data_IF_906611697498
#
_entry.id   IF_906611697498
#
_cell.length_a   1.000
_cell.length_b   1.000
_cell.length_c   1.000
_cell.angle_alpha   90.00
_cell.angle_beta   90.00
_cell.angle_gamma   90.00
#
_symmetry.space_group_name_H-M   'P 1'
#
loop_
_entity.id
_entity.type
_entity.pdbx_description
1 polymer ?
#
# COMPACT_ATOMS: atom_id res chain seq x y z
N UNK A 1 -20.37 9.68 -16.24
CA UNK A 1 -18.57 8.64 -16.79
C UNK A 1 -19.01 8.83 -18.07
N UNK A 2 -18.19 8.66 -18.95
CA UNK A 2 -18.11 9.33 -20.42
C UNK A 2 -17.13 10.38 -20.70
N UNK A 3 -16.01 10.52 -19.52
CA UNK A 3 -15.37 11.60 -19.89
C UNK A 3 -14.06 11.68 -20.50
N UNK A 4 -13.92 10.45 -21.12
CA UNK A 4 -12.48 10.14 -21.98
C UNK A 4 -13.39 9.03 -23.08
N UNK A 5 -13.11 9.23 -24.45
CA UNK A 5 -13.36 8.16 -25.63
C UNK A 5 -12.63 6.85 -25.07
N UNK A 6 -13.03 6.13 -25.85
CA UNK A 6 -12.59 4.59 -25.29
C UNK A 6 -11.49 4.20 -26.17
N UNK A 7 -10.78 5.06 -27.53
CA UNK A 7 -10.11 4.83 -28.01
C UNK A 7 -8.75 5.62 -27.29
N UNK A 8 -9.05 6.66 -27.23
CA UNK A 8 -8.25 7.90 -25.99
C UNK A 8 -7.52 6.64 -24.97
N UNK A 9 -8.59 6.37 -24.02
CA UNK A 9 -8.07 5.35 -22.73
C UNK A 9 -7.06 4.28 -23.23
N UNK A 10 -7.10 3.69 -24.42
CA UNK A 10 -6.21 2.48 -24.91
C UNK A 10 -5.05 2.87 -25.92
N UNK A 11 -5.36 4.13 -26.32
CA UNK A 11 -4.19 4.58 -27.04
C UNK A 11 -2.94 5.01 -25.86
N UNK A 12 -3.49 6.38 -25.00
CA UNK A 12 -2.99 6.36 -23.29
C UNK A 12 -2.38 5.13 -22.67
N UNK A 13 -3.07 4.04 -22.75
CA UNK A 13 -2.34 2.99 -22.06
C UNK A 13 -1.39 2.09 -22.29
N UNK A 14 -1.49 1.58 -23.93
CA UNK A 14 -0.60 1.42 -24.73
C UNK A 14 0.41 2.31 -24.87
N UNK A 15 0.70 3.62 -24.80
CA UNK A 15 1.64 4.60 -24.87
C UNK A 15 2.72 4.66 -23.91
N UNK A 16 1.75 4.60 -22.65
CA UNK A 16 2.40 4.98 -21.16
C UNK A 16 3.20 3.68 -20.41
N UNK A 17 2.35 2.13 -21.40
CA UNK A 17 2.69 0.65 -21.07
C UNK A 17 4.21 0.66 -22.21
N UNK A 18 4.54 1.16 -23.02
CA UNK A 18 5.46 0.88 -23.76
C UNK A 18 6.84 2.06 -22.99
N UNK A 19 6.51 3.57 -23.28
CA UNK A 19 7.57 4.31 -23.22
C UNK A 19 7.67 3.84 -21.75
N UNK A 20 7.19 3.49 -20.65
CA UNK A 20 7.67 3.81 -19.36
C UNK A 20 9.17 2.61 -18.73
N UNK A 21 8.85 1.29 -19.44
CA UNK A 21 9.84 0.57 -19.48
C UNK A 21 10.55 1.09 -20.60
N UNK A 22 10.58 1.82 -21.74
CA UNK A 22 11.65 2.34 -22.31
C UNK A 22 12.45 3.11 -21.70
N UNK A 23 12.03 4.10 -21.03
CA UNK A 23 12.70 5.07 -20.48
C UNK A 23 13.40 4.53 -19.47
N UNK A 24 13.09 3.90 -18.14
CA UNK A 24 13.67 3.31 -17.38
C UNK A 24 14.48 1.78 -17.73
N UNK A 25 14.45 1.87 -19.01
CA UNK A 25 16.05 0.94 -19.90
C UNK A 25 17.21 2.04 -19.90
N UNK A 26 16.86 2.91 -20.06
CA UNK A 26 17.85 4.08 -20.39
C UNK A 26 18.44 4.88 -19.71
N UNK A 27 17.57 4.99 -18.69
CA UNK A 27 18.14 5.88 -17.13
C UNK A 27 17.92 5.13 -16.12
N UNK A 28 17.61 4.06 -15.75
CA UNK A 28 18.20 2.87 -14.46
C UNK A 28 18.45 2.24 -14.78
N UNK A 29 19.08 1.01 -13.94
CA UNK A 29 19.86 -0.21 -14.16
C UNK A 29 18.73 -1.09 -14.56
N UNK A 30 20.02 -1.88 -15.31
CA UNK A 30 18.51 -2.99 -16.41
C UNK A 30 17.33 -3.76 -15.31
N UNK A 31 18.18 -4.02 -14.02
CA UNK A 31 17.60 -4.99 -13.02
C UNK A 31 15.60 -4.22 -12.78
N UNK A 32 15.75 -2.75 -12.45
CA UNK A 32 15.22 -1.85 -12.14
C UNK A 32 14.02 -2.02 -13.87
N UNK A 33 14.58 -1.75 -14.92
CA UNK A 33 13.80 -1.89 -16.05
C UNK A 33 12.98 -2.77 -17.03
N UNK A 34 13.30 -4.24 -15.64
CA UNK A 34 13.13 -5.75 -15.78
C UNK A 34 12.15 -5.65 -15.11
N UNK A 35 12.10 -5.57 -13.77
CA UNK A 35 11.10 -5.56 -12.65
C UNK A 35 10.16 -4.82 -13.20
N UNK A 36 10.15 -3.54 -13.69
CA UNK A 36 9.16 -2.42 -14.12
C UNK A 36 8.00 -3.52 -15.22
N UNK A 37 9.02 -3.99 -16.12
CA UNK A 37 8.24 -4.86 -17.26
C UNK A 37 7.50 -5.64 -16.43
N UNK A 38 8.04 -6.46 -15.40
CA UNK A 38 7.04 -7.30 -15.23
C UNK A 38 5.80 -7.22 -14.41
N UNK A 39 6.20 -5.92 -13.33
CA UNK A 39 5.02 -5.36 -12.31
C UNK A 39 4.03 -4.93 -13.66
N UNK A 40 4.13 -3.92 -15.00
CA UNK A 40 2.94 -4.66 -15.98
C UNK A 40 2.44 -5.50 -16.45
N UNK A 41 3.65 -6.25 -16.82
CA UNK A 41 2.74 -7.61 -16.80
C UNK A 41 2.02 -8.29 -15.91
N UNK A 42 2.23 -8.38 -15.22
CA UNK A 42 1.10 -8.63 -13.67
C UNK A 42 0.37 -7.82 -13.52
N UNK A 43 0.15 -6.32 -13.81
CA UNK A 43 -1.34 -5.90 -13.66
C UNK A 43 -2.04 -5.46 -14.42
N UNK A 44 -1.29 -6.55 -16.02
CA UNK A 44 -1.60 -6.49 -17.49
C UNK A 44 -3.16 -8.11 -17.03
N UNK A 45 -2.50 -8.77 -16.30
CA UNK A 45 -2.58 -10.29 -16.23
C UNK A 45 -4.18 -9.96 -15.25
N UNK A 46 -3.66 -8.97 -14.61
CA UNK A 46 -4.49 -8.77 -13.05
C UNK A 46 -6.13 -8.35 -13.36
N UNK A 47 -5.95 -7.34 -14.54
CA UNK A 47 -6.61 -6.65 -15.56
C UNK A 47 -7.45 -7.73 -16.42
N UNK A 48 -6.63 -8.42 -16.70
CA UNK A 48 -7.54 -9.40 -18.09
C UNK A 48 -8.12 -10.97 -16.94
N UNK A 49 -7.06 -11.47 -16.08
CA UNK A 49 -7.92 -12.80 -15.34
C UNK A 49 -7.83 -12.77 -13.77
N UNK A 50 -6.81 -12.41 -13.40
CA UNK A 50 -6.37 -12.64 -12.10
C UNK A 50 -7.37 -12.05 -10.89
N UNK A 51 -8.10 -11.15 -11.23
CA UNK A 51 -9.07 -10.57 -10.61
C UNK A 51 -10.36 -11.27 -10.61
N UNK A 52 -10.44 -12.13 -10.76
CA UNK A 52 -11.51 -13.29 -10.86
C UNK A 52 -11.11 -14.55 -9.88
N UNK A 53 -10.04 -14.29 -9.19
CA UNK A 53 -9.58 -15.76 -8.41
C UNK A 53 -9.47 -14.90 -7.07
N UNK A 54 -10.37 -15.37 -5.57
CA UNK A 54 -10.37 -15.16 -4.29
C UNK A 54 -8.83 -15.46 -3.93
N UNK A 55 -8.31 -14.40 -3.38
CA UNK A 55 -7.07 -14.24 -2.48
C UNK A 55 -5.75 -13.80 -3.41
N UNK A 56 -5.74 -14.72 -4.64
CA UNK A 56 -5.12 -14.02 -6.12
C UNK A 56 -5.42 -12.55 -6.26
N UNK A 57 -6.28 -11.93 -6.01
CA UNK A 57 -6.62 -10.67 -6.26
C UNK A 57 -6.23 -9.99 -4.92
N UNK A 58 -5.94 -9.97 -3.77
CA UNK A 58 -5.35 -9.25 -2.79
C UNK A 58 -4.16 -9.72 -2.30
N UNK A 59 -3.25 -10.80 -3.25
CA UNK A 59 -1.53 -10.73 -3.05
C UNK A 59 -1.46 -9.90 -4.56
N UNK A 60 -2.11 -10.24 -5.54
CA UNK A 60 -1.27 -9.70 -6.77
C UNK A 60 -1.60 -8.25 -6.31
N UNK A 61 -2.77 -7.22 -6.12
CA UNK A 61 -2.86 -6.29 -5.29
C UNK A 61 -1.15 -5.15 -4.42
N UNK A 62 -1.61 -6.43 -3.66
CA UNK A 62 -0.01 -6.53 -2.42
C UNK A 62 1.09 -6.15 -3.19
N UNK A 63 1.64 -7.28 -4.26
CA UNK A 63 2.51 -7.93 -4.68
C UNK A 63 3.22 -6.20 -5.14
N UNK A 64 1.80 -5.69 -5.80
CA UNK A 64 2.22 -4.66 -6.54
C UNK A 64 2.73 -3.20 -6.02
N UNK A 65 2.41 -3.07 -4.70
CA UNK A 65 2.84 -2.43 -4.24
C UNK A 65 4.66 -2.38 -3.68
N UNK A 66 4.72 -3.70 -3.38
CA UNK A 66 6.17 -4.32 -2.93
C UNK A 66 7.25 -4.44 -4.15
N UNK A 67 6.38 -4.56 -5.31
CA UNK A 67 7.57 -4.78 -6.84
C UNK A 67 7.60 -2.86 -6.84
N UNK A 68 6.46 -2.11 -6.79
CA UNK A 68 6.75 -0.63 -6.76
C UNK A 68 8.21 -0.18 -6.08
N UNK A 69 8.07 -0.43 -4.46
CA UNK A 69 8.93 -0.06 -3.49
C UNK A 69 10.63 -0.56 -4.02
N UNK A 70 10.36 -1.84 -4.49
CA UNK A 70 11.94 -2.63 -5.07
C UNK A 70 12.68 -1.45 -6.25
N UNK A 71 11.33 -1.27 -7.38
CA UNK A 71 11.99 -0.44 -8.57
C UNK A 71 12.21 0.66 -7.98
N UNK A 72 11.49 1.53 -7.17
CA UNK A 72 12.28 2.51 -6.33
C UNK A 72 13.19 2.50 -6.08
N UNK A 73 13.99 1.73 -4.93
CA UNK A 73 14.87 1.20 -4.36
C UNK A 73 16.27 1.27 -5.20
N UNK A 74 16.16 0.30 -6.56
CA UNK A 74 17.22 0.13 -7.42
C UNK A 74 17.11 1.07 -8.44
N UNK A 75 16.37 1.80 -8.68
CA UNK A 75 16.32 2.81 -9.26
C UNK A 75 17.14 3.89 -8.90
N UNK A 76 16.98 4.36 -7.38
CA UNK A 76 17.67 5.09 -6.78
C UNK A 76 19.23 4.53 -5.97
N UNK A 77 19.44 3.49 -6.43
CA UNK A 77 20.56 2.83 -5.71
C UNK A 77 20.35 2.43 -3.64
N UNK A 78 19.35 2.80 -3.37
CA UNK A 78 19.01 2.38 -2.20
C UNK A 78 18.48 1.31 -1.43
N UNK A 79 19.62 0.59 -0.19
CA UNK A 79 19.50 -0.74 -0.54
C UNK A 79 17.96 -0.39 1.15
N UNK A 80 16.68 -1.51 0.29
CA UNK A 80 15.59 -1.28 0.51
C UNK A 80 15.81 -2.34 2.52
N UNK A 81 15.48 -1.94 3.62
CA UNK A 81 15.86 -3.01 4.52
C UNK A 81 14.78 -4.01 4.69
N UNK A 82 14.83 -5.44 5.19
CA UNK A 82 13.39 -5.99 5.06
C UNK A 82 12.68 -5.89 5.96
N UNK A 83 12.76 -5.43 6.32
CA UNK A 83 11.00 -4.70 7.40
C UNK A 83 10.19 -3.50 6.72
N UNK A 84 11.10 -2.88 6.33
CA UNK A 84 10.79 -1.91 4.76
C UNK A 84 9.33 -2.67 4.21
N UNK A 85 10.14 -3.71 3.46
CA UNK A 85 9.25 -4.66 2.27
C UNK A 85 8.08 -5.48 3.08
N UNK A 86 8.53 -5.68 4.32
CA UNK A 86 7.33 -6.32 5.26
C UNK A 86 6.09 -5.56 5.68
N UNK A 87 6.43 -4.32 6.26
CA UNK A 87 5.87 -3.32 6.54
C UNK A 87 5.14 -2.59 5.59
N UNK A 88 5.57 -2.03 4.26
CA UNK A 88 4.58 -1.92 3.23
C UNK A 88 4.09 -2.77 2.37
N UNK A 89 4.28 -3.78 2.68
CA UNK A 89 3.60 -5.20 1.74
C UNK A 89 1.97 -5.27 2.69
N UNK A 90 2.34 -5.82 4.13
CA UNK A 90 1.12 -5.97 4.86
C UNK A 90 0.05 -4.40 5.07
N UNK A 91 0.92 -3.83 4.94
CA UNK A 91 0.02 -2.11 4.78
C UNK A 91 -0.56 -1.70 3.86
N UNK A 92 0.05 -2.45 2.52
CA UNK A 92 -0.67 -2.31 1.47
C UNK A 92 -2.14 -3.43 1.33
N UNK A 93 -1.78 -4.68 2.05
CA UNK A 93 -2.43 -5.53 1.95
C UNK A 93 -3.80 -5.01 3.00
N UNK A 94 -3.16 -4.37 4.39
CA UNK A 94 -4.45 -3.80 5.39
C UNK A 94 -5.71 -2.85 4.29
N UNK A 95 -4.90 -1.74 3.75
CA UNK A 95 -5.58 -1.00 3.28
C UNK A 95 -6.56 -1.36 2.38
N UNK A 96 -6.10 -2.77 0.98
CA UNK A 96 -6.84 -3.30 0.34
C UNK A 96 -7.54 -4.10 0.73
N UNK A 97 -7.22 -5.03 1.52
CA UNK A 97 -8.38 -5.49 2.39
C UNK A 97 -9.52 -4.88 3.03
N UNK A 98 -9.36 -3.65 3.86
CA UNK A 98 -9.99 -3.03 4.45
C UNK A 98 -11.00 -2.19 3.65
N UNK A 99 -10.29 -2.16 2.52
CA UNK A 99 -11.38 -1.70 1.43
C UNK A 99 -12.24 -2.38 1.20
N UNK A 100 -12.09 -3.36 0.87
CA UNK A 100 -13.00 -4.60 0.72
C UNK A 100 -14.24 -5.30 1.46
N UNK A 101 -13.54 -4.98 2.64
CA UNK A 101 -14.35 -5.25 3.72
C UNK A 101 -15.68 -4.43 3.69
N UNK A 102 -15.01 -2.97 3.84
CA UNK A 102 -15.87 -2.04 3.72
C UNK A 102 -16.97 -1.95 2.68
N UNK A 103 -17.14 -2.46 1.09
CA UNK A 103 -17.15 -2.40 0.52
C UNK A 103 -18.49 -3.73 0.30
N UNK A 104 -18.07 -4.38 1.10
CA UNK A 104 -18.67 -5.79 1.48
C UNK A 104 -19.94 -5.81 2.70
N UNK A 105 -19.42 -5.14 3.66
CA UNK A 105 -20.89 -4.10 5.00
C UNK A 105 -21.64 -2.91 4.10
N UNK A 106 -21.38 -2.84 3.71
CA UNK A 106 -22.17 -1.47 2.71
C UNK A 106 -23.47 -2.27 1.53
N UNK A 107 -22.90 -3.50 1.12
CA UNK A 107 -23.43 -3.65 0.22
C UNK A 107 -24.45 -5.00 1.24
N UNK A 108 -24.05 -5.42 2.42
CA UNK A 108 -25.04 -6.05 3.18
C UNK A 108 -26.83 -5.21 3.50
N UNK A 109 -27.47 -5.17 2.55
CA UNK A 109 -28.52 -4.31 3.03
C UNK A 109 -29.38 -3.38 2.36
N UNK A 110 -27.99 -3.53 0.71
CA UNK A 110 -28.86 -2.60 -0.20
C UNK A 110 -29.07 -3.95 -1.63
N UNK A 111 -30.45 -4.30 -1.42
CA UNK A 111 -30.95 -5.25 -3.11
C UNK A 111 -30.73 -4.55 -4.14
N UNK A 112 -29.52 -4.32 -4.89
CA UNK A 112 -29.32 -4.15 -6.38
C UNK A 112 -28.04 -3.57 -6.68
N UNK A 113 -26.80 -3.59 -6.04
CA UNK A 113 -26.17 -2.66 -6.55
C UNK A 113 -24.93 -4.09 -6.79
N UNK A 114 -24.66 -4.45 -8.10
CA UNK A 114 -23.51 -4.56 -9.20
C UNK A 114 -22.27 -5.14 -8.43
N UNK A 115 -21.20 -5.63 -8.43
CA UNK A 115 -20.22 -6.78 -8.35
C UNK A 115 -20.35 -8.15 -8.20
N UNK A 116 -20.24 -8.49 -9.13
CA UNK A 116 -19.93 -10.13 -9.11
C UNK A 116 -19.30 -10.49 -7.98
N UNK A 117 -18.05 -9.93 -7.68
CA UNK A 117 -16.74 -10.45 -6.57
C UNK A 117 -17.43 -10.54 -5.54
N UNK A 118 -18.39 -9.85 -4.91
CA UNK A 118 -18.77 -9.75 -3.31
C UNK A 118 -19.44 -10.96 -3.00
N UNK A 119 -19.72 -11.64 -3.98
CA UNK A 119 -20.67 -13.11 -4.07
C UNK A 119 -19.64 -14.16 -3.02
N UNK A 120 -17.95 -14.04 -3.45
CA UNK A 120 -16.93 -15.19 -2.95
C UNK A 120 -16.80 -14.89 -1.15
N UNK A 121 -16.24 -13.19 -0.98
CA UNK A 121 -15.81 -13.04 0.31
C UNK A 121 -16.76 -12.90 1.56
N UNK A 122 -16.30 -13.72 2.18
CA UNK A 122 -17.19 -13.57 3.61
C UNK A 122 -16.85 -12.16 4.23
N UNK A 123 -17.59 -11.07 4.75
CA UNK A 123 -17.22 -10.44 5.99
C UNK A 123 -16.17 -10.48 6.99
N UNK A 124 -16.52 -11.78 7.63
CA UNK A 124 -15.69 -12.27 8.53
C UNK A 124 -14.41 -12.59 8.28
N UNK A 125 -14.06 -13.28 6.91
CA UNK A 125 -12.67 -13.42 6.11
C UNK A 125 -12.03 -12.29 6.02
N UNK A 126 -12.47 -11.60 5.46
CA UNK A 126 -11.80 -9.89 5.64
C UNK A 126 -11.59 -9.18 6.49
N UNK A 127 -12.23 -9.65 7.36
CA UNK A 127 -12.41 -8.81 9.13
C UNK A 127 -10.66 -9.48 9.27
N UNK A 128 -10.48 -10.77 9.41
CA UNK A 128 -9.47 -11.59 9.68
C UNK A 128 -8.26 -11.19 8.81
N UNK A 129 -8.29 -10.82 7.39
CA UNK A 129 -7.37 -10.84 6.92
C UNK A 129 -6.79 -9.01 7.00
N UNK A 130 -8.00 -8.41 7.05
CA UNK A 130 -7.10 -6.62 7.26
C UNK A 130 -6.64 -6.84 8.43
N UNK A 131 -7.01 -7.24 9.46
CA UNK A 131 -6.43 -7.79 11.01
C UNK A 131 -5.12 -8.04 11.00
N UNK A 132 -5.45 -8.92 10.69
CA UNK A 132 -3.69 -9.78 10.12
C UNK A 132 -2.71 -8.91 9.67
N UNK A 133 -2.92 -8.35 8.79
CA UNK A 133 -2.42 -7.49 7.79
C UNK A 133 -1.74 -6.41 9.21
N UNK A 134 -2.39 -5.40 9.37
CA UNK A 134 -2.60 -4.94 10.66
C UNK A 134 -1.62 -5.18 11.44
N UNK A 135 -1.85 -6.18 11.98
CA UNK A 135 -0.67 -6.70 13.07
C UNK A 135 0.82 -6.56 12.46
N UNK A 136 1.01 -7.15 11.06
CA UNK A 136 2.46 -8.23 10.89
C UNK A 136 2.67 -6.53 10.44
N UNK A 137 1.94 -5.43 9.54
CA UNK A 137 2.75 -4.29 9.09
C UNK A 137 3.31 -3.53 10.66
N UNK A 138 2.35 -3.46 11.41
CA UNK A 138 2.61 -2.86 12.99
C UNK A 138 3.90 -3.82 13.41
N UNK A 139 3.95 -5.02 13.51
CA UNK A 139 5.41 -5.82 13.97
C UNK A 139 6.56 -5.61 13.03
N UNK A 140 6.32 -5.12 11.80
CA UNK A 140 7.30 -5.40 11.02
C UNK A 140 8.51 -3.66 11.10
N UNK A 141 7.20 -2.68 11.22
CA UNK A 141 7.19 -1.63 11.66
C UNK A 141 8.29 -1.19 13.19
N UNK A 142 7.85 -1.83 14.28
CA UNK A 142 8.55 -2.21 15.56
C UNK A 142 10.05 -2.75 15.00
N UNK A 143 9.78 -3.94 14.69
CA UNK A 143 11.28 -4.38 14.04
C UNK A 143 12.14 -3.64 13.33
N UNK A 144 11.89 -2.80 12.32
CA UNK A 144 12.90 -1.50 12.02
C UNK A 144 13.07 -0.76 12.85
N UNK A 145 12.34 -0.38 13.57
CA UNK A 145 12.27 1.33 14.69
C UNK A 145 13.67 0.51 15.56
N UNK A 146 13.76 -0.82 16.12
CA UNK A 146 14.44 -1.41 17.13
C UNK A 146 15.60 -1.75 16.32
N UNK A 147 15.65 -1.94 15.01
CA UNK A 147 16.58 -2.63 14.37
C UNK A 147 17.86 -1.50 14.87
N UNK A 148 19.12 -1.26 15.33
CA UNK A 148 20.05 -0.58 15.85
C UNK A 148 20.95 -1.11 14.12
N UNK A 149 20.94 -0.03 13.40
CA UNK A 149 21.81 -0.13 12.16
C UNK A 149 23.65 0.35 12.57
N UNK A 150 23.71 -0.39 13.40
CA UNK A 150 25.44 0.37 14.36
C UNK A 150 25.62 1.34 13.95
N UNK A 151 25.13 2.66 14.02
CA UNK A 151 24.80 3.96 13.98
C UNK A 151 25.06 4.53 15.56
N UNK A 152 25.97 5.42 16.18
CA UNK A 152 25.69 5.56 17.76
C UNK A 152 24.77 6.41 17.71
N UNK A 153 23.39 6.89 18.60
CA UNK A 153 22.79 7.99 19.10
C UNK A 153 23.53 8.99 19.50
N UNK A 154 23.18 10.15 18.75
CA UNK A 154 23.78 11.49 18.95
C UNK A 154 22.32 11.98 19.52
N UNK A 155 21.21 11.89 19.32
CA UNK A 155 20.20 12.55 19.95
C UNK A 155 19.74 12.27 20.79
N UNK A 156 19.34 12.76 21.72
CA UNK A 156 18.79 12.94 23.20
C UNK A 156 17.67 12.24 23.55
N UNK A 157 16.49 12.47 22.14
CA UNK A 157 15.52 11.43 22.52
C UNK A 157 15.77 10.39 21.17
N UNK A 158 15.07 8.74 21.42
CA UNK A 158 15.17 7.97 20.68
C UNK A 158 13.97 8.43 19.51
N UNK A 159 13.71 9.36 18.68
CA UNK A 159 12.66 9.45 17.58
C UNK A 159 12.51 8.60 16.91
N UNK A 160 13.14 7.51 16.26
CA UNK A 160 12.95 6.33 15.73
C UNK A 160 11.77 5.45 16.71
N UNK A 161 12.03 5.27 17.99
CA UNK A 161 11.55 4.49 18.44
C UNK A 161 10.03 4.73 19.15
N UNK A 162 10.21 6.78 19.54
CA UNK A 162 8.57 7.28 19.22
C UNK A 162 8.06 6.92 17.98
N UNK A 163 8.12 7.68 16.55
CA UNK A 163 7.60 6.96 15.65
C UNK A 163 6.44 6.13 15.49
N UNK A 164 7.34 4.73 16.57
CA UNK A 164 6.24 3.55 16.60
C UNK A 164 4.70 3.96 17.22
N UNK A 165 4.88 5.08 18.33
CA UNK A 165 3.62 4.93 18.18
C UNK A 165 2.27 6.02 17.39
N UNK A 166 3.47 7.01 16.82
CA UNK A 166 2.40 7.49 15.98
C UNK A 166 1.94 6.81 14.71
N UNK A 167 2.70 5.47 13.90
CA UNK A 167 2.83 4.44 12.95
C UNK A 167 1.29 3.67 13.34
N UNK A 168 1.04 3.21 15.10
CA UNK A 168 0.24 2.31 15.89
C UNK A 168 -1.09 3.41 15.87
N UNK A 169 -0.88 4.09 16.40
CA UNK A 169 -2.13 5.42 16.10
C UNK A 169 -2.43 5.51 14.65
N UNK A 170 -2.38 5.58 13.66
CA UNK A 170 -2.30 5.71 12.34
C UNK A 170 -3.14 4.54 12.00
N UNK A 171 -2.44 3.56 12.27
CA UNK A 171 -3.19 2.17 12.18
C UNK A 171 -4.73 1.81 12.68
N UNK A 172 -4.59 2.39 13.80
CA UNK A 172 -5.66 1.79 14.61
C UNK A 172 -6.86 3.10 14.61
N UNK A 173 -6.33 4.54 14.11
CA UNK A 173 -7.23 5.42 13.36
C UNK A 173 -8.03 4.80 11.89
N UNK A 174 -7.09 4.34 11.51
CA UNK A 174 -7.78 3.96 9.57
C UNK A 174 -8.54 2.60 10.03
N UNK A 175 -8.68 1.60 11.11
CA UNK A 175 -9.15 0.65 11.60
C UNK A 175 -10.22 0.85 11.46
N UNK A 176 -10.45 1.96 12.42
CA UNK A 176 -11.80 2.31 13.03
C UNK A 176 -12.77 2.78 11.70
N UNK A 177 -12.51 2.76 10.60
CA UNK A 177 -12.99 3.70 9.44
C UNK A 177 -13.16 2.22 8.57
N UNK A 178 -12.43 1.35 8.67
CA UNK A 178 -12.49 -0.27 8.27
C UNK A 178 -14.10 -1.17 8.74
N UNK A 179 -13.58 -0.69 10.29
CA UNK A 179 -14.80 -1.68 10.99
C UNK A 179 -16.22 -1.00 10.46
N UNK A 180 -16.13 0.53 10.65
CA UNK A 180 -17.58 1.18 10.49
C UNK A 180 -17.97 0.56 9.06
N UNK A 181 -17.32 -0.03 8.37
CA UNK A 181 -17.67 0.17 6.69
C UNK A 181 -17.64 1.34 5.76
N UNK A 182 -16.75 2.06 5.77
CA UNK A 182 -16.21 3.48 5.72
C UNK A 182 -14.78 3.90 5.05
N UNK A 183 -14.10 2.94 4.93
CA UNK A 183 -13.04 2.92 4.21
C UNK A 183 -12.98 2.75 3.10
N UNK A 184 -13.72 4.02 2.47
CA UNK A 184 -13.82 3.98 0.68
C UNK A 184 -12.74 4.58 -0.01
N UNK A 185 -12.15 5.06 -0.68
CA UNK A 185 -10.83 5.94 -1.42
C UNK A 185 -9.62 6.18 -0.09
N UNK A 186 -8.89 5.15 0.16
CA UNK A 186 -7.73 5.67 1.31
C UNK A 186 -7.30 6.77 1.28
N UNK A 187 -7.51 7.65 0.15
CA UNK A 187 -6.73 8.95 -0.11
C UNK A 187 -7.99 10.06 0.66
N UNK A 188 -9.27 9.68 0.22
CA UNK A 188 -10.45 10.38 0.77
C UNK A 188 -10.30 10.09 2.47
N UNK A 189 -10.11 8.84 3.03
CA UNK A 189 -9.98 8.86 4.55
C UNK A 189 -9.23 9.39 5.05
N UNK A 190 -7.77 9.12 4.50
CA UNK A 190 -6.64 10.14 5.09
C UNK A 190 -6.62 11.77 5.05
N UNK A 191 -7.29 12.24 3.93
CA UNK A 191 -7.39 13.46 3.79
C UNK A 191 -9.02 14.34 4.19
N UNK A 192 -9.44 13.52 4.09
CA UNK A 192 -10.73 13.68 5.20
C UNK A 192 -10.78 13.94 6.73
N UNK A 193 -9.94 13.22 7.35
CA UNK A 193 -9.65 12.40 8.84
C UNK A 193 -8.67 13.80 9.03
N UNK A 194 -9.16 14.87 9.80
CA UNK A 194 -8.12 15.49 10.05
C UNK A 194 -7.04 15.55 11.36
N UNK A 195 -7.74 13.96 12.11
CA UNK A 195 -6.43 13.48 13.49
C UNK A 195 -6.05 12.55 12.30
N UNK A 196 -5.65 11.61 11.56
CA UNK A 196 -5.35 10.97 10.61
C UNK A 196 -4.23 11.64 9.82
N UNK A 197 -4.63 13.05 9.30
CA UNK A 197 -3.77 13.39 8.36
C UNK A 197 -2.72 14.46 9.87
N UNK A 198 -3.09 14.99 10.79
CA UNK A 198 -2.25 15.15 12.24
C UNK A 198 -1.00 13.77 12.57
N UNK A 199 -1.49 12.93 12.39
CA UNK A 199 -0.58 11.86 13.15
C UNK A 199 0.12 11.58 11.86
N UNK A 200 0.05 11.90 10.90
CA UNK A 200 0.61 11.26 9.78
C UNK A 200 1.97 12.48 9.62
N UNK A 201 1.63 13.67 9.94
CA UNK A 201 2.41 14.93 9.96
C UNK A 201 3.26 14.48 10.90
N UNK A 202 3.00 14.37 12.22
CA UNK A 202 3.71 13.90 13.24
C UNK A 202 4.44 13.26 12.81
N UNK A 203 4.23 11.79 12.29
CA UNK A 203 5.37 10.59 12.06
C UNK A 203 6.34 10.94 11.22
N UNK A 204 5.59 12.07 9.93
CA UNK A 204 6.47 12.30 9.11
C UNK A 204 8.20 13.16 9.38
N UNK A 205 7.11 14.06 10.56
CA UNK A 205 8.20 15.15 11.48
C UNK A 205 9.59 14.20 12.23
N UNK A 206 8.70 12.78 12.95
CA UNK A 206 9.46 12.08 13.89
C UNK A 206 10.63 11.85 13.39
N UNK A 207 9.97 10.81 11.74
CA UNK A 207 10.97 10.18 10.98
C UNK A 207 12.07 11.44 10.62
N UNK A 208 11.63 12.38 10.00
CA UNK A 208 12.98 13.24 9.47
C UNK A 208 13.72 14.03 10.57
N UNK A 209 13.49 14.24 11.88
CA UNK A 209 14.39 14.12 12.85
C UNK A 209 15.28 12.78 13.05
N UNK A 210 14.73 11.81 13.26
CA UNK A 210 15.84 10.60 13.23
C UNK A 210 16.43 10.68 11.85
N UNK A 211 16.25 11.30 10.72
CA UNK A 211 17.36 11.39 9.97
C UNK A 211 18.08 12.35 9.93
N UNK A 212 17.70 13.47 10.47
CA UNK A 212 18.22 14.66 10.57
C UNK A 212 19.82 14.48 11.68
N UNK A 213 19.49 13.69 12.58
CA UNK A 213 20.20 13.71 13.93
C UNK A 213 21.24 12.31 12.94
N UNK A 214 21.47 12.12 12.05
CA UNK A 214 22.40 11.45 11.22
C UNK A 214 23.54 12.46 10.95
#
# INVERSE_FOLDING_TARGET
AGRVPVPAAYAAGIALGVLAPAVAARVCPPAAAALLTAYLAVQLAYCVSLKHVLVVDLVAVTTGFVMRAVIGGLALGIPLSRWFLITTGFGALFVVAAKRYSEAVQMTGKAGATRALLTEYTTGYLRFVWQLAAGVAVLGYCLWALEEGGVPHTGVLPWRQLSVVAFVLAVLRYAVFADRGTAGEPEDVVLGDRALAVIGLLWAAMYALAVADW
#
